data_IF_768968389864
#
_entry.id   IF_768968389864
#
_cell.length_a   1.000
_cell.length_b   1.000
_cell.length_c   1.000
_cell.angle_alpha   90.00
_cell.angle_beta   90.00
_cell.angle_gamma   90.00
#
_symmetry.space_group_name_H-M   'P 1'
#
loop_
_entity.id
_entity.type
_entity.pdbx_description
1 polymer ?
#
# COMPACT_ATOMS: atom_id res chain seq x y z
N UNK A 1 -13.64 36.36 -4.49
CA UNK A 1 -12.61 35.22 -5.16
C UNK A 1 -11.11 35.75 -5.11
N UNK A 2 -9.99 34.89 -4.02
CA UNK A 2 -8.81 35.28 -3.95
C UNK A 2 -8.30 34.39 -4.99
N UNK A 3 -7.21 34.65 -5.46
CA UNK A 3 -5.98 33.94 -6.15
C UNK A 3 -5.55 32.80 -5.41
N UNK A 4 -5.57 31.57 -5.80
CA UNK A 4 -4.80 30.45 -4.74
C UNK A 4 -3.47 30.58 -5.19
N UNK A 5 -2.78 31.42 -5.92
CA UNK A 5 -1.23 31.64 -5.66
C UNK A 5 -0.75 32.52 -5.52
N UNK A 6 -1.09 33.97 -5.42
CA UNK A 6 -1.06 34.99 -4.68
C UNK A 6 -1.34 35.52 -4.51
N UNK A 7 -2.91 35.12 -4.10
CA UNK A 7 -3.79 35.92 -3.21
C UNK A 7 -4.47 37.05 -3.13
N UNK A 8 -3.85 37.64 -3.92
CA UNK A 8 -4.97 38.98 -4.77
C UNK A 8 -5.94 38.79 -5.15
N UNK A 9 -7.06 40.28 -4.87
CA UNK A 9 -7.93 39.72 -5.12
C UNK A 9 -8.25 39.99 -6.76
N UNK A 10 -7.75 41.11 -7.66
CA UNK A 10 -7.77 41.05 -8.95
C UNK A 10 -8.03 40.33 -9.53
N UNK A 11 -9.22 39.46 -9.81
CA UNK A 11 -9.40 38.43 -10.69
C UNK A 11 -10.86 38.65 -11.50
N UNK A 12 -10.70 38.25 -12.52
CA UNK A 12 -11.90 38.37 -13.55
C UNK A 12 -12.59 36.93 -13.97
N UNK A 13 -13.81 36.76 -14.28
CA UNK A 13 -14.20 35.93 -14.56
C UNK A 13 -14.02 35.32 -15.90
N UNK A 14 -13.30 34.32 -15.75
CA UNK A 14 -13.42 33.34 -16.97
C UNK A 14 -13.55 32.00 -17.95
N UNK A 15 -15.01 32.48 -18.46
CA UNK A 15 -15.67 31.57 -19.14
C UNK A 15 -15.94 30.34 -17.44
N UNK A 16 -16.34 28.97 -18.71
CA UNK A 16 -16.84 28.05 -17.73
C UNK A 16 -16.20 26.85 -17.72
N UNK A 17 -15.71 25.87 -16.53
CA UNK A 17 -15.14 24.88 -17.00
C UNK A 17 -15.93 23.56 -16.02
N UNK A 18 -16.67 22.45 -16.63
CA UNK A 18 -17.54 21.31 -16.74
C UNK A 18 -18.74 21.93 -15.44
N UNK A 19 -19.40 22.60 -15.92
CA UNK A 19 -20.25 23.79 -15.29
C UNK A 19 -20.02 24.83 -14.19
N UNK A 20 -18.55 24.62 -14.03
CA UNK A 20 -18.20 25.83 -13.10
C UNK A 20 -17.71 27.22 -13.44
N UNK A 21 -17.62 27.95 -12.83
CA UNK A 21 -16.90 29.41 -12.82
C UNK A 21 -15.16 29.38 -12.87
N UNK A 22 -14.85 29.70 -13.67
CA UNK A 22 -13.67 29.66 -13.72
C UNK A 22 -12.93 31.68 -14.17
N UNK A 23 -12.16 31.50 -13.25
CA UNK A 23 -11.42 32.87 -12.76
C UNK A 23 -10.07 32.54 -13.15
N UNK A 24 -9.75 34.19 -13.61
CA UNK A 24 -8.42 34.73 -13.83
C UNK A 24 -7.96 35.89 -13.25
N UNK A 25 -6.53 35.24 -12.47
CA UNK A 25 -5.85 36.49 -11.91
C UNK A 25 -5.30 37.93 -12.76
N UNK A 26 -5.49 38.57 -12.58
CA UNK A 26 -5.31 39.22 -13.38
C UNK A 26 -4.12 39.96 -12.95
N UNK A 27 -3.57 39.54 -11.36
CA UNK A 27 -1.87 40.20 -11.06
C UNK A 27 -0.76 39.18 -11.52
N UNK A 28 -1.30 37.45 -11.61
CA UNK A 28 -0.65 36.33 -11.89
C UNK A 28 -0.13 35.69 -12.54
N UNK A 29 -1.91 35.81 -13.37
CA UNK A 29 -2.35 35.03 -15.09
C UNK A 29 -2.84 33.93 -14.61
N UNK A 30 -2.76 33.29 -13.33
CA UNK A 30 -3.03 31.89 -13.34
C UNK A 30 -4.61 31.95 -13.45
N UNK A 31 -5.14 30.80 -13.86
CA UNK A 31 -6.72 30.45 -14.19
C UNK A 31 -7.35 29.45 -12.59
N UNK A 32 -8.14 29.32 -12.05
CA UNK A 32 -8.69 28.94 -11.29
C UNK A 32 -10.59 28.67 -11.21
N UNK A 33 -11.15 27.69 -10.29
CA UNK A 33 -12.29 27.35 -10.14
C UNK A 33 -12.70 28.09 -9.20
N UNK A 34 -14.36 28.69 -9.36
CA UNK A 34 -14.78 28.91 -8.07
C UNK A 34 -14.56 28.46 -6.60
N UNK A 35 -15.23 26.88 -7.28
CA UNK A 35 -15.00 25.71 -6.08
C UNK A 35 -14.19 24.50 -6.56
N UNK A 36 -13.13 24.44 -5.78
CA UNK A 36 -12.59 22.72 -6.12
C UNK A 36 -13.28 21.95 -5.70
N UNK A 37 -14.00 20.75 -6.18
CA UNK A 37 -14.44 19.80 -5.48
C UNK A 37 -13.21 18.34 -5.78
N UNK A 38 -12.71 17.98 -5.09
CA UNK A 38 -12.32 16.59 -5.34
C UNK A 38 -13.10 15.71 -6.43
N UNK A 39 -13.10 15.84 -7.01
CA UNK A 39 -13.25 14.47 -7.99
C UNK A 39 -12.62 13.24 -7.78
N UNK A 40 -12.61 12.73 -6.38
CA UNK A 40 -12.46 11.52 -6.34
C UNK A 40 -14.00 10.63 -5.39
N UNK A 41 -13.47 9.69 -5.52
CA UNK A 41 -14.30 8.75 -4.39
C UNK A 41 -13.55 9.32 -3.28
N UNK A 42 -14.75 8.86 -2.31
CA UNK A 42 -14.61 9.29 -0.98
C UNK A 42 -13.53 8.12 -0.26
N UNK A 43 -12.89 8.34 0.94
CA UNK A 43 -12.02 7.36 1.12
C UNK A 43 -12.68 6.00 1.64
N UNK A 44 -14.28 6.46 2.23
CA UNK A 44 -14.69 5.21 2.92
C UNK A 44 -15.09 4.29 1.72
N UNK A 45 -15.67 4.88 0.58
CA UNK A 45 -15.71 4.14 -1.03
C UNK A 45 -13.94 3.22 -0.99
N UNK A 46 -13.18 3.78 -1.37
CA UNK A 46 -11.71 3.34 -0.91
C UNK A 46 -11.45 2.21 -0.66
N UNK A 47 -11.94 2.61 1.17
CA UNK A 47 -11.60 1.69 2.27
C UNK A 47 -12.74 0.18 1.94
N UNK A 48 -13.82 0.03 1.33
CA UNK A 48 -14.72 -0.37 0.95
C UNK A 48 -14.37 -1.58 -0.30
N UNK A 49 -13.94 -0.90 -1.06
CA UNK A 49 -13.55 -1.60 -2.35
C UNK A 49 -11.72 -2.58 -1.95
N UNK A 50 -11.05 -1.76 -0.79
CA UNK A 50 -10.15 -2.51 -0.45
C UNK A 50 -10.38 -3.83 0.27
N UNK A 51 -11.30 -3.94 1.69
CA UNK A 51 -11.77 -4.46 1.82
C UNK A 51 -12.22 -5.83 1.04
N UNK A 52 -13.23 -5.21 0.19
CA UNK A 52 -13.47 -6.43 -0.53
C UNK A 52 -12.70 -7.29 -1.19
N UNK A 53 -11.86 -6.42 -1.60
CA UNK A 53 -10.30 -7.36 -2.14
C UNK A 53 -10.10 -8.11 -1.33
N UNK A 54 -9.71 -7.78 -0.02
CA UNK A 54 -8.95 -8.76 1.58
C UNK A 54 -9.53 -9.98 1.47
N UNK A 55 -11.12 -9.58 1.29
CA UNK A 55 -11.93 -10.74 1.50
C UNK A 55 -11.63 -11.68 0.45
N UNK A 56 -10.82 -11.69 -0.83
CA UNK A 56 -10.91 -12.72 -1.89
C UNK A 56 -11.56 -12.38 -2.96
N UNK A 57 -12.52 -11.25 -3.19
CA UNK A 57 -13.52 -10.90 -4.13
C UNK A 57 -12.40 -10.43 -4.97
N UNK A 58 -12.79 -10.96 -6.47
CA UNK A 58 -11.52 -10.78 -7.41
C UNK A 58 -11.74 -9.34 -7.89
N UNK A 59 -11.34 -8.41 -9.08
CA UNK A 59 -11.48 -6.75 -9.21
C UNK A 59 -12.76 -6.70 -10.00
N UNK A 60 -13.02 -7.79 -11.02
CA UNK A 60 -14.36 -7.88 -11.90
C UNK A 60 -16.10 -7.83 -10.89
N UNK A 61 -15.37 -8.63 -9.93
CA UNK A 61 -15.99 -8.80 -8.54
C UNK A 61 -16.58 -7.23 -7.53
N UNK A 62 -15.73 -7.05 -7.55
CA UNK A 62 -16.34 -5.58 -6.71
C UNK A 62 -16.02 -4.40 -7.53
N UNK A 63 -16.39 -4.71 -9.18
CA UNK A 63 -16.70 -3.64 -9.97
C UNK A 63 -18.39 -3.98 -10.34
N UNK A 64 -18.56 -4.75 -10.24
CA UNK A 64 -20.16 -5.65 -10.29
C UNK A 64 -21.24 -4.77 -9.16
N UNK A 65 -20.27 -4.94 -7.97
CA UNK A 65 -21.58 -4.68 -6.50
C UNK A 65 -21.22 -3.17 -6.52
N UNK A 66 -19.67 -2.46 -6.67
CA UNK A 66 -19.29 -1.25 -6.55
C UNK A 66 -19.92 -0.50 -7.65
N UNK A 67 -20.23 -0.49 -9.17
CA UNK A 67 -20.06 -0.09 -10.30
C UNK A 67 -19.09 1.01 -10.67
N UNK A 68 -18.02 0.67 -9.52
CA UNK A 68 -16.55 1.49 -9.89
C UNK A 68 -16.04 0.44 -10.64
N UNK A 69 -15.21 0.69 -11.66
CA UNK A 69 -14.09 0.07 -13.11
C UNK A 69 -12.67 -0.73 -12.23
N UNK A 70 -13.13 -2.10 -12.33
CA UNK A 70 -12.12 -2.79 -11.72
C UNK A 70 -10.13 -2.05 -11.81
N UNK A 71 -10.47 -1.47 -12.75
CA UNK A 71 -8.62 -0.75 -12.70
C UNK A 71 -8.82 0.11 -11.61
N UNK A 72 -9.62 1.39 -11.58
CA UNK A 72 -9.72 1.98 -10.02
C UNK A 72 -9.32 1.59 -9.23
N UNK A 73 -10.40 0.43 -8.92
CA UNK A 73 -10.10 -0.79 -7.36
C UNK A 73 -9.05 -0.92 -7.56
N UNK A 74 -8.09 -2.02 -9.07
CA UNK A 74 -6.89 -2.35 -8.95
C UNK A 74 -5.31 -1.12 -8.16
N UNK A 75 -5.95 -0.16 -8.76
CA UNK A 75 -5.24 1.15 -8.53
C UNK A 75 -4.96 1.60 -7.10
N UNK A 76 -6.07 1.50 -6.56
CA UNK A 76 -5.80 1.83 -4.76
C UNK A 76 -5.35 0.29 -4.26
N UNK A 77 -5.76 -0.63 -4.41
CA UNK A 77 -5.08 -2.06 -4.07
C UNK A 77 -3.62 -1.45 -4.27
N UNK A 78 -3.07 -1.05 -5.40
CA UNK A 78 -1.49 -0.96 -4.95
C UNK A 78 -1.13 -0.10 -4.88
N UNK A 79 -1.66 1.36 -4.84
CA UNK A 79 -1.39 2.16 -3.91
C UNK A 79 -1.22 1.83 -2.59
N UNK A 80 -2.23 1.39 -1.89
CA UNK A 80 -2.29 0.77 -0.16
C UNK A 80 -1.45 0.09 -0.28
N UNK A 81 -1.08 -1.24 -1.10
CA UNK A 81 0.23 -1.92 -0.67
C UNK A 81 1.50 -1.28 -0.59
N UNK A 82 2.11 -0.31 -2.08
CA UNK A 82 2.81 0.33 -1.97
C UNK A 82 3.32 0.89 -0.48
N UNK A 83 2.03 1.41 0.17
CA UNK A 83 2.70 2.50 1.28
C UNK A 83 2.83 1.10 2.61
N UNK A 84 2.67 -0.05 2.20
CA UNK A 84 2.65 -1.00 3.60
C UNK A 84 4.35 -1.41 3.65
N UNK A 85 5.16 -1.41 4.96
CA UNK A 85 6.19 -2.24 4.52
C UNK A 85 6.42 -3.81 4.19
N UNK A 86 7.40 -4.35 3.86
CA UNK A 86 7.41 -5.91 3.35
C UNK A 86 7.69 -6.98 4.54
N UNK A 87 7.98 -6.30 5.90
CA UNK A 87 7.23 -7.36 6.73
C UNK A 87 6.82 -6.66 8.25
N UNK A 88 5.99 -7.15 8.49
CA UNK A 88 5.60 -6.76 10.47
C UNK A 88 6.54 -5.62 11.10
N UNK A 89 6.70 -4.67 11.63
CA UNK A 89 7.08 -4.28 12.75
C UNK A 89 6.79 -5.03 13.95
N UNK A 90 7.67 -5.90 13.82
CA UNK A 90 7.47 -6.78 15.34
C UNK A 90 8.97 -6.17 16.62
N UNK A 91 7.82 -6.23 17.71
CA UNK A 91 9.21 -5.98 18.66
C UNK A 91 9.41 -6.84 18.91
N UNK A 92 9.65 -7.96 18.51
CA UNK A 92 10.52 -9.40 19.09
C UNK A 92 10.25 -10.47 18.09
N UNK A 93 11.61 -10.60 18.12
CA UNK A 93 11.76 -12.46 17.45
C UNK A 93 11.31 -13.63 17.81
N UNK A 94 10.56 -14.86 17.94
CA UNK A 94 10.12 -15.44 18.48
C UNK A 94 11.49 -16.08 18.73
N UNK A 95 11.94 -16.97 19.30
CA UNK A 95 12.96 -18.30 19.56
C UNK A 95 12.43 -19.18 18.37
N UNK A 96 11.63 -19.55 18.01
CA UNK A 96 11.02 -20.66 17.29
C UNK A 96 10.00 -20.38 16.02
N UNK A 97 10.41 -20.09 15.09
CA UNK A 97 9.38 -19.89 13.82
C UNK A 97 9.46 -20.86 12.91
N UNK A 98 8.20 -20.76 12.58
CA UNK A 98 7.67 -22.34 11.12
C UNK A 98 7.93 -21.52 9.84
N UNK A 99 8.71 -22.61 9.38
CA UNK A 99 8.33 -22.62 7.36
C UNK A 99 7.58 -22.82 6.99
N UNK A 100 6.89 -21.96 5.86
CA UNK A 100 5.75 -22.21 4.90
C UNK A 100 6.05 -21.94 3.62
N UNK A 101 5.46 -22.50 2.29
CA UNK A 101 5.92 -22.65 1.28
C UNK A 101 4.56 -22.66 0.54
N UNK A 102 3.89 -21.76 -0.06
CA UNK A 102 3.27 -21.76 -1.17
C UNK A 102 3.34 -21.51 -2.48
N UNK A 103 2.98 -22.59 -3.39
CA UNK A 103 3.35 -22.69 -4.83
C UNK A 103 2.17 -21.88 -5.78
N UNK A 104 2.52 -21.24 -6.43
CA UNK A 104 1.55 -20.59 -7.45
C UNK A 104 2.21 -19.99 -8.81
N UNK A 105 1.54 -19.17 -9.63
CA UNK A 105 1.93 -19.57 -10.90
C UNK A 105 1.53 -18.06 -11.78
N UNK A 106 2.11 -17.03 -12.02
CA UNK A 106 1.95 -15.84 -13.39
C UNK A 106 1.48 -16.39 -14.59
N UNK A 107 0.53 -15.92 -14.49
CA UNK A 107 0.15 -15.79 -16.65
C UNK A 107 -0.32 -17.51 -16.88
N UNK A 108 0.91 -18.14 -16.55
CA UNK A 108 0.23 -19.50 -17.05
C UNK A 108 0.92 -20.66 -15.75
N UNK A 109 0.98 -21.62 -15.89
CA UNK A 109 1.05 -23.25 -14.78
C UNK A 109 2.51 -23.06 -15.52
N UNK A 110 3.13 -22.68 -16.50
CA UNK A 110 4.37 -23.22 -16.61
C UNK A 110 5.29 -22.20 -15.81
N UNK A 111 5.30 -21.10 -15.46
CA UNK A 111 5.51 -20.22 -14.98
C UNK A 111 5.09 -20.16 -13.73
N UNK A 112 5.77 -20.89 -12.78
CA UNK A 112 5.43 -21.28 -11.21
C UNK A 112 6.31 -20.49 -10.62
N UNK A 113 5.75 -20.31 -9.40
CA UNK A 113 6.60 -19.17 -8.30
C UNK A 113 6.31 -19.80 -7.25
N UNK A 114 7.38 -19.80 -6.35
CA UNK A 114 7.15 -20.09 -4.59
C UNK A 114 7.18 -18.91 -3.76
N UNK A 115 6.05 -18.66 -3.11
CA UNK A 115 6.45 -17.99 -1.74
C UNK A 115 6.80 -18.58 -0.92
N UNK A 116 7.93 -18.21 -0.01
CA UNK A 116 8.34 -18.87 1.19
C UNK A 116 7.95 -17.77 2.09
N UNK A 117 7.27 -18.40 3.59
CA UNK A 117 7.13 -17.14 4.57
C UNK A 117 7.79 -17.80 5.73
N UNK A 118 8.30 -17.08 6.84
CA UNK A 118 8.71 -17.70 8.08
C UNK A 118 7.10 -16.95 9.01
N UNK A 119 7.05 -18.07 9.61
CA UNK A 119 6.09 -17.59 10.63
C UNK A 119 6.06 -18.09 11.69
N UNK A 120 5.30 -16.73 12.61
CA UNK A 120 4.99 -17.02 14.09
C UNK A 120 4.28 -17.94 14.64
N UNK A 121 4.34 -19.10 15.37
CA UNK A 121 3.37 -19.43 16.12
C UNK A 121 2.96 -19.08 17.17
N UNK A 122 2.86 -17.93 17.57
CA UNK A 122 2.68 -17.46 19.00
C UNK A 122 1.79 -16.11 18.58
N UNK A 123 1.99 -15.85 17.70
CA UNK A 123 1.38 -14.32 17.27
C UNK A 123 1.23 -14.18 15.66
N UNK A 124 0.09 -13.67 15.56
CA UNK A 124 -0.56 -14.09 13.85
C UNK A 124 0.21 -12.97 13.20
N UNK A 125 0.89 -13.47 12.17
CA UNK A 125 1.67 -12.41 10.95
C UNK A 125 2.86 -13.46 10.62
N UNK A 126 2.83 -12.67 9.41
CA UNK A 126 4.28 -13.00 8.47
C UNK A 126 5.93 -12.35 8.96
N UNK A 127 6.64 -13.28 9.25
CA UNK A 127 7.98 -12.51 10.17
C UNK A 127 8.54 -12.12 8.75
N UNK A 128 9.00 -12.56 7.87
CA UNK A 128 9.38 -12.40 6.60
C UNK A 128 9.22 -13.42 5.40
N UNK A 129 8.90 -12.97 3.97
CA UNK A 129 8.53 -13.65 2.91
C UNK A 129 9.78 -13.58 1.91
N UNK A 130 9.89 -14.02 0.82
CA UNK A 130 10.77 -14.28 -0.30
C UNK A 130 9.92 -14.83 -1.64
N UNK A 131 9.73 -14.41 -2.43
CA UNK A 131 8.79 -14.88 -4.07
C UNK A 131 10.19 -15.12 -4.64
N UNK A 132 9.89 -16.62 -5.46
CA UNK A 132 11.02 -17.05 -6.14
C UNK A 132 11.08 -18.33 -6.56
N UNK A 133 11.42 -19.56 -7.00
CA UNK A 133 11.38 -20.56 -7.40
C UNK A 133 12.14 -21.52 -5.88
N UNK A 134 11.72 -23.05 -5.99
CA UNK A 134 12.09 -23.86 -4.92
C UNK A 134 13.25 -24.27 -4.75
N UNK A 135 14.29 -23.28 -4.90
CA UNK A 135 15.98 -23.79 -5.09
C UNK A 135 16.42 -23.04 -3.52
N UNK A 136 17.12 -24.14 -2.84
CA UNK A 136 18.09 -23.44 -1.48
C UNK A 136 18.47 -22.03 -1.70
N UNK A 137 18.89 -21.19 -2.98
CA UNK A 137 19.35 -20.32 -3.27
C UNK A 137 18.61 -19.13 -2.71
N UNK A 138 16.65 -19.44 -3.21
CA UNK A 138 15.78 -18.72 -3.05
C UNK A 138 15.70 -18.51 -1.60
N UNK A 139 15.37 -19.49 -0.91
CA UNK A 139 15.32 -19.82 0.34
C UNK A 139 16.89 -19.20 1.36
N UNK A 140 17.98 -19.29 0.60
CA UNK A 140 19.04 -18.42 1.72
C UNK A 140 18.81 -16.93 1.33
N UNK A 141 17.80 -16.54 0.84
CA UNK A 141 17.47 -14.91 1.10
C UNK A 141 16.28 -15.14 2.08
N UNK A 142 15.28 -15.34 2.29
CA UNK A 142 14.36 -15.86 3.49
C UNK A 142 15.59 -15.94 4.67
N UNK A 143 16.09 -16.83 5.04
CA UNK A 143 17.20 -16.79 6.08
C UNK A 143 18.03 -15.98 6.54
N UNK A 144 18.51 -15.23 5.67
CA UNK A 144 19.27 -13.95 5.79
C UNK A 144 18.46 -12.97 6.48
N UNK A 145 17.13 -12.83 6.06
CA UNK A 145 16.14 -12.09 6.04
C UNK A 145 15.91 -11.84 7.61
N UNK A 146 15.56 -13.49 8.04
CA UNK A 146 15.27 -13.65 9.12
C UNK A 146 16.66 -12.92 10.55
N UNK A 147 17.77 -13.42 9.81
CA UNK A 147 19.17 -13.32 10.38
C UNK A 147 19.42 -11.42 11.01
N UNK A 148 18.85 -11.37 9.64
CA UNK A 148 18.86 -9.37 9.81
C UNK A 148 18.20 -8.71 10.53
N UNK A 149 16.52 -9.19 10.84
CA UNK A 149 15.56 -8.80 11.55
C UNK A 149 16.30 -9.20 13.13
N UNK A 150 16.66 -10.32 13.10
CA UNK A 150 16.69 -10.53 15.04
C UNK A 150 18.03 -9.68 15.30
N UNK A 151 19.12 -9.23 14.60
CA UNK A 151 20.11 -8.53 14.72
C UNK A 151 19.96 -7.16 15.16
N UNK A 152 19.17 -6.31 14.14
CA UNK A 152 17.94 -5.29 14.59
C UNK A 152 17.10 -4.95 16.07
N UNK A 153 16.40 -6.57 16.20
CA UNK A 153 15.82 -6.42 17.08
C UNK A 153 16.74 -6.26 18.84
N UNK A 154 17.65 -7.01 18.48
CA UNK A 154 18.50 -7.05 19.81
C UNK A 154 19.41 -6.00 19.46
N UNK A 155 19.97 -4.96 18.65
CA UNK A 155 20.25 -3.72 18.83
C UNK A 155 19.37 -2.88 18.83
N UNK A 156 18.73 -2.31 18.53
CA UNK A 156 17.16 -1.91 18.96
C UNK A 156 16.79 -1.66 20.80
N UNK A 157 16.67 -3.13 21.22
CA UNK A 157 16.66 -3.48 22.52
C UNK A 157 17.95 -2.89 23.54
N UNK A 158 19.01 -3.30 22.69
CA UNK A 158 20.33 -2.45 23.32
C UNK A 158 20.17 -1.04 23.77
N UNK A 159 19.91 -0.68 22.60
CA UNK A 159 19.49 1.43 22.89
C UNK A 159 18.64 1.29 24.05
N UNK A 160 17.37 1.13 23.81
CA UNK A 160 16.45 1.65 24.46
C UNK A 160 16.70 0.52 26.16
N UNK A 161 17.46 -0.05 26.38
CA UNK A 161 17.91 -0.61 27.74
C UNK A 161 16.82 -1.98 27.95
N UNK A 162 15.79 -2.16 27.12
CA UNK A 162 15.58 -3.43 27.73
C UNK A 162 15.83 -4.29 28.08
N UNK A 163 15.39 -5.37 29.14
CA UNK A 163 16.23 -6.53 29.51
C UNK A 163 15.99 -7.83 28.57
N UNK A 164 16.87 -8.57 28.16
CA UNK A 164 16.38 -9.57 27.18
C UNK A 164 15.37 -10.97 27.41
N UNK A 165 14.96 -11.52 26.71
CA UNK A 165 13.79 -12.22 26.58
C UNK A 165 14.84 -13.69 26.50
N UNK A 166 14.82 -14.64 27.59
CA UNK A 166 15.16 -16.00 27.32
C UNK A 166 14.79 -17.36 27.03
#
# INVERSE_FOLDING_TARGET
MKCPKCDSTQTAKNGHRRGRQCYKCKQCGRQFLESYRPWGYSDEVKQLCIKMYLNGMGLRGIERVTEIHHTTVMHWVREAGHKLHDAPDTEDMPEVSDLDELQTFVGSKRNKLWIWTAVNHQQAGILAWVIGDRSAETFKCLWFSCQILAMLLLHYRWMEGLPDVH
#
